data_IF_293953102157
#
_entry.id   IF_293953102157
#
_cell.length_a   1.000
_cell.length_b   1.000
_cell.length_c   1.000
_cell.angle_alpha   90.00
_cell.angle_beta   90.00
_cell.angle_gamma   90.00
#
_symmetry.space_group_name_H-M   'P 1'
#
loop_
_entity.id
_entity.type
_entity.pdbx_description
1 polymer ?
#
# COMPACT_ATOMS: atom_id res chain seq x y z
N UNK A 1 -4.29 -5.05 12.38
CA UNK A 1 -3.39 -5.58 11.59
C UNK A 1 -4.30 -6.37 10.33
N UNK A 2 -4.52 -6.38 8.96
CA UNK A 2 -4.39 -7.42 7.99
C UNK A 2 -3.50 -8.29 7.79
N UNK A 3 -4.24 -9.47 7.76
CA UNK A 3 -2.99 -10.67 7.86
C UNK A 3 -3.76 -11.41 6.29
N UNK A 4 -2.25 -12.35 5.57
CA UNK A 4 -2.91 -12.96 4.53
C UNK A 4 -3.95 -14.27 4.90
N UNK A 5 -4.44 -14.75 6.41
CA UNK A 5 -5.01 -15.81 6.95
C UNK A 5 -6.67 -15.24 6.40
N UNK A 6 -6.50 -13.69 7.07
CA UNK A 6 -7.94 -12.85 6.57
C UNK A 6 -8.53 -12.24 5.18
N UNK A 7 -7.12 -12.22 4.67
CA UNK A 7 -7.17 -12.19 3.31
C UNK A 7 -8.29 -13.23 2.49
N UNK A 8 -6.97 -14.38 2.67
CA UNK A 8 -7.60 -16.10 2.29
C UNK A 8 -9.13 -15.96 2.65
N UNK A 9 -9.71 -16.14 3.69
CA UNK A 9 -10.59 -15.82 4.01
C UNK A 9 -11.98 -15.69 3.54
N UNK A 10 -11.74 -14.17 3.45
CA UNK A 10 -12.49 -13.07 2.59
C UNK A 10 -12.38 -12.83 1.37
N UNK A 11 -11.47 -12.85 0.55
CA UNK A 11 -11.45 -12.68 -0.40
C UNK A 11 -10.62 -14.02 -1.51
N UNK A 12 -10.57 -14.94 -0.96
CA UNK A 12 -10.16 -16.05 -1.28
C UNK A 12 -8.62 -16.54 -2.12
N UNK A 13 -8.60 -17.21 -2.71
CA UNK A 13 -7.28 -17.43 -3.11
C UNK A 13 -6.66 -16.06 -4.15
N UNK A 14 -5.68 -15.67 -3.69
CA UNK A 14 -5.13 -14.69 -4.88
C UNK A 14 -5.06 -14.84 -6.43
N UNK A 15 -4.91 -16.24 -6.53
CA UNK A 15 -4.98 -16.66 -8.02
C UNK A 15 -6.24 -16.18 -8.63
N UNK A 16 -7.39 -16.22 -8.72
CA UNK A 16 -8.81 -15.66 -8.31
C UNK A 16 -8.85 -14.44 -8.69
N UNK A 17 -7.93 -13.64 -8.21
CA UNK A 17 -8.00 -12.13 -8.32
C UNK A 17 -9.41 -11.36 -7.95
N UNK A 18 -10.08 -12.00 -7.11
CA UNK A 18 -11.37 -11.44 -6.30
C UNK A 18 -11.23 -10.23 -6.40
N UNK A 19 -12.59 -9.70 -6.33
CA UNK A 19 -12.65 -8.00 -6.69
C UNK A 19 -11.63 -7.03 -6.89
N UNK A 20 -10.33 -7.30 -7.81
CA UNK A 20 -9.93 -6.68 -8.35
C UNK A 20 -10.45 -5.63 -9.60
N UNK A 21 -9.71 -4.63 -9.39
CA UNK A 21 -9.96 -3.63 -10.42
C UNK A 21 -8.73 -2.93 -10.84
N UNK A 22 -8.92 -2.22 -12.23
CA UNK A 22 -7.68 -1.58 -12.98
C UNK A 22 -8.03 0.10 -12.63
N UNK A 23 -7.94 0.40 -11.21
CA UNK A 23 -8.37 1.67 -11.26
C UNK A 23 -7.50 2.96 -11.81
N UNK A 24 -8.80 4.16 -12.51
CA UNK A 24 -8.15 4.96 -12.82
C UNK A 24 -7.87 6.04 -11.98
N UNK A 25 -6.71 6.60 -11.84
CA UNK A 25 -6.64 7.69 -10.79
C UNK A 25 -7.01 8.86 -10.97
N UNK A 26 -7.93 9.37 -10.87
CA UNK A 26 -8.99 11.18 -10.87
C UNK A 26 -7.03 12.00 -11.27
N UNK A 27 -7.38 12.50 -12.13
CA UNK A 27 -6.14 13.02 -12.68
C UNK A 27 -6.09 14.30 -12.06
N UNK A 28 -6.67 14.69 -10.55
CA UNK A 28 -6.55 16.17 -9.97
C UNK A 28 -5.46 15.46 -8.56
N UNK A 29 -5.52 13.75 -8.72
CA UNK A 29 -4.53 13.97 -7.93
C UNK A 29 -3.13 12.66 -8.28
N UNK A 30 -2.82 13.42 -9.91
CA UNK A 30 -1.45 13.00 -10.59
C UNK A 30 -0.21 13.80 -10.25
N UNK A 31 0.15 14.22 -9.28
CA UNK A 31 1.23 15.05 -8.60
C UNK A 31 2.11 14.29 -8.67
N UNK A 32 3.37 14.94 -9.42
CA UNK A 32 4.79 13.77 -8.90
C UNK A 32 4.39 12.78 -9.59
N UNK A 33 4.87 11.44 -8.91
CA UNK A 33 4.72 10.14 -9.03
C UNK A 33 3.62 8.91 -8.87
N UNK A 34 2.44 9.84 -8.22
CA UNK A 34 1.49 9.14 -7.97
C UNK A 34 0.93 8.56 -9.65
N UNK A 35 0.55 7.11 -9.18
CA UNK A 35 0.68 6.12 -10.62
C UNK A 35 -0.59 7.04 -11.55
N UNK A 36 -0.66 6.68 -12.47
CA UNK A 36 -2.20 7.09 -13.75
C UNK A 36 -3.31 6.00 -13.04
N UNK A 37 -2.78 4.68 -13.19
CA UNK A 37 -3.53 3.78 -13.00
C UNK A 37 -2.83 3.09 -11.66
N UNK A 38 -3.94 2.20 -11.07
CA UNK A 38 -3.47 1.24 -9.92
C UNK A 38 -4.38 -0.26 -10.24
N UNK A 39 -3.70 -1.40 -10.61
CA UNK A 39 -4.51 -2.71 -10.41
C UNK A 39 -4.48 -3.24 -9.09
N UNK A 40 -5.49 -3.28 -8.25
CA UNK A 40 -5.66 -2.97 -7.11
C UNK A 40 -6.91 -4.01 -6.69
N UNK A 41 -6.95 -4.21 -5.18
CA UNK A 41 -8.69 -4.52 -4.88
C UNK A 41 -9.33 -3.28 -4.80
N UNK A 42 -10.77 -3.73 -5.11
CA UNK A 42 -11.83 -2.21 -4.75
C UNK A 42 -11.53 -1.71 -3.83
N UNK A 43 -11.45 -2.52 -2.65
CA UNK A 43 -11.09 -1.90 -1.37
C UNK A 43 -10.20 -0.91 -1.28
N UNK A 44 -9.27 -0.93 -1.58
CA UNK A 44 -8.18 0.04 -2.13
C UNK A 44 -8.53 1.41 -2.31
N UNK A 45 -9.65 1.50 -3.26
CA UNK A 45 -9.63 2.59 -4.08
C UNK A 45 -10.05 4.09 -3.05
N UNK A 46 -10.91 3.58 -2.26
CA UNK A 46 -11.67 4.76 -1.54
C UNK A 46 -10.69 5.26 -0.24
N UNK A 47 -9.81 4.38 0.60
CA UNK A 47 -8.81 4.56 1.20
C UNK A 47 -7.50 5.16 0.47
N UNK A 48 -7.01 4.71 -0.66
CA UNK A 48 -5.99 5.48 -1.19
C UNK A 48 -6.22 6.72 -2.02
N UNK A 49 -8.13 7.10 -2.35
CA UNK A 49 -8.12 8.19 -2.73
C UNK A 49 -7.73 9.52 -1.66
N UNK A 50 -7.92 8.87 -0.23
CA UNK A 50 -7.97 10.14 0.61
C UNK A 50 -6.40 10.13 0.93
N UNK A 51 -6.19 9.35 0.77
CA UNK A 51 -4.61 8.80 1.06
C UNK A 51 -3.62 10.23 0.66
N UNK A 52 -3.49 10.10 -1.22
CA UNK A 52 -3.22 10.64 -2.03
C UNK A 52 -3.78 12.36 -1.71
N UNK A 53 -4.98 12.34 -1.60
CA UNK A 53 -5.55 13.84 -1.54
C UNK A 53 -4.72 14.69 0.04
N UNK A 54 -4.80 13.51 1.06
CA UNK A 54 -3.92 14.01 2.38
C UNK A 54 -2.27 14.33 2.15
N UNK A 55 -1.82 13.53 1.15
CA UNK A 55 -0.64 14.04 0.83
C UNK A 55 -0.35 14.81 0.15
N UNK A 56 -1.50 15.42 -0.98
CA UNK A 56 -1.32 16.63 -2.15
C UNK A 56 -1.35 18.23 -0.90
N UNK A 57 -2.41 18.08 -0.58
CA UNK A 57 -3.10 18.62 0.37
C UNK A 57 -1.77 19.46 1.95
N UNK A 58 -0.97 18.61 2.38
CA UNK A 58 -0.05 18.88 3.08
C UNK A 58 1.30 18.75 2.97
N UNK A 59 1.24 19.06 1.38
CA UNK A 59 2.49 19.14 0.66
C UNK A 59 3.82 17.89 0.84
N UNK A 60 3.82 16.66 1.41
CA UNK A 60 4.02 15.53 1.51
C UNK A 60 4.07 14.49 0.42
N UNK A 61 3.01 14.91 -0.77
CA UNK A 61 3.29 14.46 -1.87
C UNK A 61 4.70 14.49 -2.54
N UNK A 62 5.79 15.57 -2.72
CA UNK A 62 7.03 15.90 -2.58
C UNK A 62 8.00 14.92 -2.03
N UNK A 63 7.62 14.18 -0.91
CA UNK A 63 8.23 13.19 -0.28
C UNK A 63 8.22 11.78 -1.09
N UNK A 64 6.90 11.81 -1.84
CA UNK A 64 6.88 10.23 -2.93
C UNK A 64 7.79 10.43 -4.02
N UNK A 65 8.87 9.83 -4.00
CA UNK A 65 9.95 9.56 -4.83
C UNK A 65 9.68 8.75 -6.09
N UNK A 66 8.69 6.81 -5.44
CA UNK A 66 8.54 5.81 -6.24
C UNK A 66 7.33 5.30 -5.77
N UNK A 67 6.87 4.90 -6.68
CA UNK A 67 5.51 3.82 -6.29
C UNK A 67 6.45 2.80 -7.52
N UNK A 68 6.74 1.91 -6.56
CA UNK A 68 6.97 0.68 -6.52
C UNK A 68 5.90 -0.62 -6.31
N UNK A 69 4.80 -0.26 -6.65
CA UNK A 69 3.75 -1.38 -6.82
C UNK A 69 2.88 -1.45 -5.77
N UNK A 70 1.51 -2.62 -6.12
CA UNK A 70 0.59 -2.85 -5.60
C UNK A 70 0.08 -3.76 -6.01
N UNK A 71 0.13 -4.60 -6.87
CA UNK A 71 -0.18 -6.45 -6.70
C UNK A 71 1.13 -6.98 -7.10
N UNK A 72 1.19 -7.91 -6.84
CA UNK A 72 2.07 -9.14 -7.26
C UNK A 72 1.67 -10.63 -5.95
N UNK A 73 1.17 -11.32 -7.05
CA UNK A 73 1.04 -12.86 -6.13
C UNK A 73 2.23 -13.38 -5.97
N UNK A 74 2.59 -13.35 -5.15
CA UNK A 74 3.82 -14.14 -4.36
C UNK A 74 3.94 -14.20 -2.96
N UNK A 75 4.45 -15.41 -2.19
CA UNK A 75 4.99 -15.79 -0.87
C UNK A 75 5.62 -14.49 -0.34
N UNK A 76 5.62 -14.20 0.75
CA UNK A 76 6.45 -13.28 1.54
C UNK A 76 8.03 -13.91 1.68
N UNK A 77 8.73 -12.50 1.46
CA UNK A 77 10.44 -13.28 1.56
C UNK A 77 10.56 -14.12 2.83
N UNK A 78 11.33 -15.37 2.61
CA UNK A 78 11.59 -15.95 3.75
C UNK A 78 10.65 -16.59 5.01
N UNK A 79 9.26 -16.42 4.27
CA UNK A 79 8.14 -16.79 5.04
C UNK A 79 6.86 -18.23 4.10
N UNK A 80 6.22 -18.65 5.02
CA UNK A 80 5.26 -19.69 3.74
C UNK A 80 3.71 -19.07 3.50
N UNK A 81 3.96 -18.31 4.06
CA UNK A 81 2.66 -17.16 3.67
C UNK A 81 2.63 -16.23 2.44
N UNK A 82 1.52 -15.71 1.75
CA UNK A 82 1.61 -15.27 0.96
C UNK A 82 1.69 -13.73 1.62
N UNK A 83 2.27 -13.01 0.78
CA UNK A 83 2.05 -11.50 0.24
C UNK A 83 0.63 -10.69 0.76
N UNK A 84 0.34 -9.59 1.47
CA UNK A 84 -0.91 -8.39 0.81
C UNK A 84 -0.64 -8.30 -0.45
N UNK A 85 0.47 -8.09 -0.92
CA UNK A 85 0.20 -7.45 -2.27
C UNK A 85 -0.24 -9.11 -3.53
N UNK A 86 -0.36 -10.27 -3.04
CA UNK A 86 -1.38 -11.15 -3.86
C UNK A 86 -2.23 -10.80 -3.94
N UNK A 87 -3.28 -9.90 -3.00
CA UNK A 87 -4.60 -9.32 -3.16
C UNK A 87 -4.97 -8.18 -3.13
N UNK A 88 -3.82 -7.15 -3.52
CA UNK A 88 -3.89 -5.97 -4.45
C UNK A 88 -4.16 -5.16 -2.98
N UNK A 89 -3.95 -5.49 -2.00
CA UNK A 89 -4.42 -4.42 -0.44
C UNK A 89 -3.18 -4.03 0.19
N UNK A 90 -2.11 -4.10 -0.59
CA UNK A 90 -1.01 -3.05 -0.07
C UNK A 90 -0.34 -2.87 -1.24
N UNK A 91 0.66 -1.76 -0.31
CA UNK A 91 1.52 -1.01 -1.72
C UNK A 91 2.84 -0.81 -1.30
N UNK A 92 3.73 -0.34 -2.01
CA UNK A 92 5.12 -0.09 -1.60
C UNK A 92 5.41 1.20 -2.54
N UNK A 93 6.07 1.85 -1.61
CA UNK A 93 6.63 3.23 -1.84
C UNK A 93 7.97 3.71 -1.28
N UNK A 94 8.68 4.22 -2.41
CA UNK A 94 10.10 4.58 -1.93
C UNK A 94 11.23 3.90 -1.87
N UNK A 95 10.98 2.40 -2.18
CA UNK A 95 11.40 0.93 -2.15
C UNK A 95 13.56 1.15 -1.72
N UNK A 96 13.64 1.62 -2.52
CA UNK A 96 14.96 2.18 -2.84
C UNK A 96 15.66 2.92 -1.18
N UNK A 97 14.79 3.59 -0.49
CA UNK A 97 15.10 4.05 0.47
C UNK A 97 14.75 3.66 1.70
N UNK A 98 13.87 2.76 1.56
CA UNK A 98 12.80 2.42 2.90
C UNK A 98 13.19 0.42 3.13
N UNK A 99 14.00 0.10 2.39
CA UNK A 99 14.18 -1.43 2.38
C UNK A 99 13.82 -2.17 3.33
N UNK A 100 12.96 -3.53 3.36
CA UNK A 100 12.58 -4.40 4.16
C UNK A 100 13.78 -4.18 4.83
N UNK A 101 13.87 -4.08 6.86
CA UNK A 101 14.79 -4.62 7.80
C UNK A 101 16.06 -2.86 7.61
N UNK A 102 15.66 -1.80 6.60
CA UNK A 102 16.01 -1.03 6.87
C UNK A 102 15.45 0.15 7.96
N UNK A 103 16.29 1.14 8.15
CA UNK A 103 16.06 2.04 8.90
C UNK A 103 14.91 3.14 7.92
N UNK A 104 13.83 3.04 8.19
CA UNK A 104 12.89 3.76 7.94
C UNK A 104 13.19 5.20 7.61
N UNK A 105 12.71 5.97 6.71
CA UNK A 105 13.40 7.29 6.39
C UNK A 105 11.59 8.03 5.85
N UNK A 106 10.95 7.29 6.00
CA UNK A 106 9.52 8.35 5.92
C UNK A 106 9.07 9.37 6.89
N UNK A 107 8.63 10.55 6.83
CA UNK A 107 8.29 11.75 7.46
C UNK A 107 6.90 10.77 8.14
N UNK A 108 7.10 11.44 9.51
CA UNK A 108 5.82 11.24 10.48
C UNK A 108 4.51 11.58 9.60
N UNK A 109 4.89 12.76 9.03
CA UNK A 109 3.68 13.59 8.63
C UNK A 109 2.90 12.78 6.80
N UNK A 110 4.31 12.33 6.38
CA UNK A 110 3.38 11.37 5.43
C UNK A 110 3.10 9.94 5.54
N UNK A 111 3.91 9.71 6.47
CA UNK A 111 3.23 8.42 7.18
C UNK A 111 1.76 8.38 7.94
N UNK A 112 1.39 9.38 8.10
CA UNK A 112 0.18 9.99 9.12
C UNK A 112 -0.86 10.33 7.62
N UNK A 113 -0.69 10.52 6.60
CA UNK A 113 -1.22 10.73 5.03
C UNK A 113 -1.77 9.45 4.64
N UNK A 114 -1.28 8.42 5.62
CA UNK A 114 -1.90 6.68 4.82
C UNK A 114 -2.68 6.43 5.74
N UNK A 115 -1.76 6.14 7.31
CA UNK A 115 -2.08 5.63 8.38
C UNK A 115 -4.01 6.48 9.11
N UNK A 116 -4.05 7.84 8.95
CA UNK A 116 -5.49 8.41 8.69
C UNK A 116 -6.44 7.78 8.07
N UNK A 117 -6.33 7.54 7.17
CA UNK A 117 -7.17 7.07 5.71
C UNK A 117 -7.21 5.52 5.84
N UNK A 118 -7.02 4.78 7.07
CA UNK A 118 -7.48 3.11 6.66
C UNK A 118 -6.02 2.21 6.02
N UNK A 119 -5.08 2.59 6.49
CA UNK A 119 -3.92 2.23 6.22
C UNK A 119 -3.24 1.55 7.35
N UNK A 120 -2.62 0.51 7.93
CA UNK A 120 -1.58 0.62 8.59
C UNK A 120 -0.17 0.54 7.74
N UNK A 121 1.34 0.97 8.69
CA UNK A 121 2.50 1.01 7.94
C UNK A 121 3.36 -0.02 8.74
N UNK A 122 4.30 -0.43 7.78
CA UNK A 122 4.87 -1.50 8.08
C UNK A 122 6.74 -1.19 8.82
N UNK A 123 6.92 0.43 8.52
CA UNK A 123 8.17 0.97 9.24
C UNK A 123 8.15 0.88 11.11
N UNK A 124 6.51 0.43 11.64
CA UNK A 124 6.88 0.14 12.82
C UNK A 124 6.82 -1.39 13.43
N UNK A 125 7.04 -2.16 12.80
CA UNK A 125 7.10 -3.76 12.98
C UNK A 125 8.29 -3.87 13.68
N UNK A 126 8.66 -4.67 14.01
CA UNK A 126 9.72 -4.95 14.65
C UNK A 126 11.03 -5.84 14.17
N UNK A 127 10.84 -5.76 12.54
CA UNK A 127 11.63 -5.45 11.14
C UNK A 127 11.17 -4.85 10.44
N UNK A 128 11.19 -3.97 10.26
CA UNK A 128 10.92 -2.22 9.55
C UNK A 128 11.05 -2.60 8.45
N UNK A 129 9.57 -2.62 7.76
CA UNK A 129 9.06 -2.12 5.91
C UNK A 129 8.77 -1.03 5.60
N UNK A 130 9.71 -0.19 5.90
CA UNK A 130 9.36 1.20 5.62
C UNK A 130 8.63 1.92 4.47
N UNK A 131 9.13 0.87 3.10
CA UNK A 131 8.45 1.03 2.01
C UNK A 131 7.14 0.74 1.87
N UNK A 132 6.17 -0.31 2.68
CA UNK A 132 5.18 -1.17 2.56
C UNK A 132 3.87 -0.70 3.53
N UNK A 133 3.17 -0.09 3.08
CA UNK A 133 1.74 0.37 3.53
C UNK A 133 0.56 -1.07 2.95
N UNK A 134 -0.31 -1.36 4.08
CA UNK A 134 -1.41 -1.98 3.59
C UNK A 134 -2.72 -1.47 4.62
N UNK A 135 -4.01 -1.83 3.70
CA UNK A 135 -5.16 -2.22 4.51
C UNK A 135 -5.48 -2.12 5.89
N UNK A 136 -5.54 -1.50 7.23
CA UNK A 136 -5.77 -1.91 8.32
C UNK A 136 -6.76 -2.86 8.64
N UNK A 137 -7.77 -2.78 7.70
CA UNK A 137 -8.84 -3.77 7.24
C UNK A 137 -9.69 -4.42 6.10
N UNK A 138 -10.43 -4.87 5.78
CA UNK A 138 -11.18 -5.38 4.76
C UNK A 138 -12.39 -4.35 4.56
N UNK A 139 -12.53 -3.86 5.81
CA UNK A 139 -14.47 -3.89 6.36
C UNK A 139 -14.54 -4.84 6.72
#
# INVERSE_FOLDING_TARGET
>A
MLTAQKCLKILGDPSHETDMVLWDVPTELEIGVIPKKVYCNKRMVGPLTAAFKALIKTGCVSELKTWDGCFNIRKKRGASTASLHSWGVAIDVNAAWNRFGGKPSLSAKFVKCFTDNGFDWGGTWSKPDGMHFQLADLG
#
